data_IF_910289804545
#
_entry.id   IF_910289804545
#
_cell.length_a   1.000
_cell.length_b   1.000
_cell.length_c   1.000
_cell.angle_alpha   90.00
_cell.angle_beta   90.00
_cell.angle_gamma   90.00
#
_symmetry.space_group_name_H-M   'P 1'
#
loop_
_entity.id
_entity.type
_entity.pdbx_description
1 polymer ?
#
# COMPACT_ATOMS: atom_id res chain seq x y z
N UNK A 1 -11.33 -18.61 -16.55
CA UNK A 1 -10.97 -17.35 -16.45
C UNK A 1 -10.06 -17.31 -15.20
N UNK A 2 -8.75 -17.28 -15.18
CA UNK A 2 -7.95 -16.92 -14.25
C UNK A 2 -8.14 -15.32 -13.29
N UNK A 3 -8.21 -15.64 -11.81
CA UNK A 3 -7.88 -14.06 -11.50
C UNK A 3 -6.91 -14.06 -10.55
N UNK A 4 -6.31 -12.82 -10.45
CA UNK A 4 -4.91 -13.28 -9.64
C UNK A 4 -4.98 -11.94 -8.69
N UNK A 5 -4.07 -12.24 -7.71
CA UNK A 5 -4.06 -11.29 -6.35
C UNK A 5 -2.57 -10.49 -5.97
N UNK A 6 -2.65 -9.44 -5.91
CA UNK A 6 -1.08 -8.92 -5.84
C UNK A 6 -1.11 -8.51 -4.24
N UNK A 7 -0.85 -9.04 -3.53
CA UNK A 7 0.11 -8.61 -2.07
C UNK A 7 1.00 -7.38 -1.88
N UNK A 8 0.43 -7.00 -1.11
CA UNK A 8 1.50 -5.72 -0.68
C UNK A 8 1.92 -5.42 0.60
N UNK A 9 3.59 -5.42 0.69
CA UNK A 9 3.67 -5.68 2.42
C UNK A 9 4.11 -4.29 2.43
N UNK A 10 3.75 -3.43 2.94
CA UNK A 10 4.23 -2.15 3.37
C UNK A 10 5.19 -2.01 4.81
N UNK A 11 6.15 -1.77 5.19
CA UNK A 11 7.09 -0.98 6.04
C UNK A 11 6.45 0.30 6.31
N UNK A 12 5.57 0.29 7.07
CA UNK A 12 4.63 1.42 7.80
C UNK A 12 4.09 1.15 9.03
N UNK A 13 4.64 2.37 10.07
CA UNK A 13 3.61 1.59 11.76
C UNK A 13 2.75 2.55 11.70
N UNK A 14 1.91 2.66 11.28
CA UNK A 14 0.50 3.26 11.27
C UNK A 14 -0.13 1.99 10.40
N UNK A 15 0.46 2.06 8.97
CA UNK A 15 -0.45 0.90 8.01
C UNK A 15 -0.43 -0.44 8.80
N UNK A 16 0.94 -0.81 9.25
CA UNK A 16 0.75 -2.36 10.64
C UNK A 16 -0.10 -2.08 11.56
N UNK A 17 -0.27 -0.97 12.36
CA UNK A 17 -1.09 -0.76 13.71
C UNK A 17 -2.54 -0.99 12.74
N UNK A 18 -3.07 -0.32 11.73
CA UNK A 18 -4.35 -0.36 11.08
C UNK A 18 -4.80 -1.81 10.98
N UNK A 19 -3.51 -2.73 10.54
CA UNK A 19 -3.86 -3.97 10.02
C UNK A 19 -3.82 -4.59 11.11
N UNK A 20 -3.19 -4.64 12.19
CA UNK A 20 -3.34 -5.36 13.60
C UNK A 20 -4.97 -5.24 14.27
N UNK A 21 -4.97 -3.73 14.29
CA UNK A 21 -6.11 -3.60 14.49
C UNK A 21 -7.66 -4.56 14.14
N UNK A 22 -8.02 -4.43 12.75
CA UNK A 22 -8.76 -5.22 11.77
C UNK A 22 -8.65 -6.64 11.78
N UNK A 23 -7.55 -7.14 11.78
CA UNK A 23 -7.01 -8.55 11.96
C UNK A 23 -7.29 -9.21 10.36
N UNK A 24 -7.24 -8.26 9.24
CA UNK A 24 -7.66 -9.14 8.25
C UNK A 24 -6.74 -7.95 7.02
N UNK A 25 -6.46 -8.36 5.78
CA UNK A 25 -6.41 -7.66 4.67
C UNK A 25 -7.26 -6.69 4.42
N UNK A 26 -6.84 -5.24 3.43
CA UNK A 26 -6.84 -4.42 3.09
C UNK A 26 -7.01 -4.54 1.76
N UNK A 27 -8.09 -4.02 1.22
CA UNK A 27 -7.42 -2.93 -0.24
C UNK A 27 -7.30 -2.00 -0.12
N UNK A 28 -6.33 -1.79 -1.07
CA UNK A 28 -5.44 -0.49 -1.19
C UNK A 28 -4.85 -0.17 -2.75
N UNK A 29 -4.76 1.13 -2.72
CA UNK A 29 -4.19 1.84 -4.13
C UNK A 29 -3.16 2.77 -3.92
N UNK A 30 -2.29 3.11 -4.69
CA UNK A 30 -1.79 4.04 -4.63
C UNK A 30 -2.50 5.65 -4.95
N UNK A 31 -2.17 6.93 -4.47
CA UNK A 31 -3.14 7.61 -4.20
C UNK A 31 -2.24 8.78 -5.48
N UNK A 32 -3.00 8.81 -6.52
CA UNK A 32 -2.54 9.38 -8.20
C UNK A 32 -3.51 9.86 -8.77
N UNK A 33 -3.71 11.17 -8.76
CA UNK A 33 -4.98 11.65 -9.20
C UNK A 33 -5.08 11.59 -10.70
N UNK A 34 -5.82 11.80 -11.37
CA UNK A 34 -5.75 11.90 -12.96
C UNK A 34 -5.23 12.97 -13.64
N UNK A 35 -4.67 12.73 -14.87
CA UNK A 35 -3.58 13.90 -14.75
C UNK A 35 -1.83 14.07 -14.18
N UNK A 36 -1.88 13.52 -13.01
CA UNK A 36 -0.56 13.43 -12.25
C UNK A 36 0.20 12.31 -12.22
N UNK A 37 1.32 12.31 -12.47
CA UNK A 37 2.17 11.77 -12.29
C UNK A 37 3.19 11.34 -11.21
N UNK A 38 2.73 12.00 -10.46
CA UNK A 38 3.38 11.31 -8.76
C UNK A 38 2.27 11.11 -7.65
N UNK A 39 2.50 10.31 -6.86
CA UNK A 39 1.63 9.89 -5.78
C UNK A 39 1.48 11.34 -4.21
N UNK A 40 0.82 11.47 -4.05
CA UNK A 40 -0.04 12.47 -3.13
C UNK A 40 0.37 11.83 -1.63
N UNK A 41 1.57 12.38 -1.34
CA UNK A 41 2.12 12.36 0.18
C UNK A 41 1.92 13.27 1.63
N UNK A 42 1.17 14.34 1.50
CA UNK A 42 0.97 15.39 2.32
C UNK A 42 -0.35 14.87 2.75
N UNK A 43 -0.71 14.84 3.93
CA UNK A 43 -2.36 14.69 4.63
C UNK A 43 -3.00 15.88 4.14
N UNK A 44 -2.29 17.20 4.24
CA UNK A 44 -2.93 18.15 4.21
C UNK A 44 -4.02 18.34 2.99
N UNK A 45 -3.20 18.54 2.03
CA UNK A 45 -3.11 18.59 0.40
C UNK A 45 -4.42 17.45 0.45
N UNK A 46 -3.89 15.95 0.48
CA UNK A 46 -5.14 15.11 0.42
C UNK A 46 -6.59 15.96 1.23
N UNK A 47 -6.56 15.90 2.04
CA UNK A 47 -7.78 16.08 2.97
C UNK A 47 -8.34 17.68 1.84
N UNK A 48 -7.84 18.49 1.74
CA UNK A 48 -8.28 19.35 0.79
C UNK A 48 -9.14 19.25 -0.67
N UNK A 49 -8.50 18.23 -1.40
CA UNK A 49 -8.46 17.88 -2.52
C UNK A 49 -9.84 16.60 -2.27
N UNK A 50 -10.13 15.78 -1.59
CA UNK A 50 -10.79 14.83 -1.26
C UNK A 50 -11.87 14.46 -0.31
N UNK A 51 -11.50 15.91 0.62
CA UNK A 51 -12.37 15.67 1.83
C UNK A 51 -13.88 14.75 1.92
N UNK A 52 -13.98 15.52 0.20
CA UNK A 52 -15.87 15.28 0.19
C UNK A 52 -15.66 13.43 -0.24
N UNK A 53 -14.84 12.97 -0.85
CA UNK A 53 -14.77 12.00 -1.27
C UNK A 53 -14.19 10.39 -0.57
N UNK A 54 -13.59 10.74 0.96
CA UNK A 54 -13.14 9.68 1.65
C UNK A 54 -13.85 9.62 2.76
N UNK A 55 -13.73 8.98 3.83
CA UNK A 55 -14.55 8.82 5.16
C UNK A 55 -13.58 9.76 5.62
N UNK A 56 -12.59 9.13 5.82
CA UNK A 56 -11.26 9.48 6.71
C UNK A 56 -10.08 9.94 6.27
N UNK A 57 -9.04 10.95 6.39
CA UNK A 57 -7.94 10.77 5.89
C UNK A 57 -6.82 10.85 7.72
N UNK A 58 -5.73 9.93 7.65
CA UNK A 58 -5.07 9.56 8.31
C UNK A 58 -3.97 10.07 8.69
N UNK A 59 -3.25 11.23 9.07
CA UNK A 59 -2.17 12.28 9.15
C UNK A 59 -0.60 11.44 10.00
N UNK A 60 0.02 10.72 9.50
CA UNK A 60 1.12 9.94 9.47
C UNK A 60 2.74 11.13 9.45
N UNK A 61 2.14 12.08 8.87
CA UNK A 61 3.11 12.89 8.95
C UNK A 61 3.08 12.63 7.92
N UNK A 62 4.40 13.55 7.12
CA UNK A 62 5.58 13.17 5.21
C UNK A 62 6.00 11.67 5.66
N UNK A 63 4.79 11.30 4.54
CA UNK A 63 5.53 9.57 4.12
C UNK A 63 6.52 9.56 3.06
N UNK A 64 7.36 8.68 3.41
CA UNK A 64 8.69 8.23 2.85
C UNK A 64 8.35 8.07 1.08
N UNK A 65 8.59 8.35 0.11
CA UNK A 65 8.30 7.69 -1.35
C UNK A 65 8.68 6.72 -1.72
N UNK A 66 8.70 5.64 -1.35
CA UNK A 66 9.31 4.71 -1.34
C UNK A 66 8.07 3.50 -1.58
N UNK A 67 8.13 2.79 -3.08
CA UNK A 67 6.87 1.46 -3.10
C UNK A 67 7.49 0.23 -2.13
N UNK A 68 6.06 0.16 -2.45
CA UNK A 68 5.72 -1.22 -1.42
C UNK A 68 6.90 -2.39 -2.37
N UNK A 69 6.62 -3.20 -1.53
CA UNK A 69 6.79 -4.82 -1.75
C UNK A 69 5.98 -5.53 -2.60
N UNK A 70 5.48 -5.97 -3.94
CA UNK A 70 4.52 -6.67 -4.42
C UNK A 70 5.20 -8.03 -4.74
N UNK A 71 4.12 -8.78 -4.33
CA UNK A 71 4.85 -10.82 -4.13
C UNK A 71 3.62 -11.11 -5.45
N UNK A 72 3.62 -11.81 -6.59
CA UNK A 72 2.79 -12.51 -7.27
C UNK A 72 2.27 -13.92 -6.55
N UNK A 73 1.58 -14.26 -6.25
CA UNK A 73 0.84 -15.61 -5.77
C UNK A 73 0.73 -16.26 -6.84
N UNK A 74 0.59 -15.83 -8.22
CA UNK A 74 -0.40 -16.49 -8.81
C UNK A 74 0.72 -17.57 -9.61
N UNK A 75 1.64 -17.63 -9.73
CA UNK A 75 3.11 -18.10 -9.82
C UNK A 75 3.31 -19.30 -8.54
N UNK A 76 4.05 -20.47 -9.42
CA UNK A 76 4.15 -21.30 -8.54
C UNK A 76 6.36 -21.91 -8.62
N UNK A 77 6.29 -21.64 -7.51
CA UNK A 77 6.83 -20.91 -6.28
C UNK A 77 6.21 -19.10 -6.71
N UNK A 78 5.74 -18.33 -5.70
CA UNK A 78 5.32 -17.13 -5.88
C UNK A 78 6.75 -16.66 -6.04
N UNK A 79 6.63 -15.26 -6.48
CA UNK A 79 7.63 -14.55 -7.09
C UNK A 79 7.33 -13.29 -6.47
N UNK A 80 8.38 -12.42 -6.51
CA UNK A 80 8.58 -11.17 -6.12
C UNK A 80 8.52 -10.36 -7.12
N UNK A 81 7.62 -9.63 -7.80
CA UNK A 81 7.66 -8.52 -8.80
C UNK A 81 8.43 -7.09 -8.97
N UNK A 82 8.08 -6.63 -7.54
CA UNK A 82 8.92 -5.77 -6.83
C UNK A 82 9.14 -5.90 -5.74
N UNK A 83 11.17 -5.40 -5.43
CA UNK A 83 11.04 -5.39 -3.96
C UNK A 83 11.04 -3.54 -4.02
N UNK A 84 11.25 -3.33 -2.63
CA UNK A 84 10.55 -2.03 -2.04
C UNK A 84 10.65 -2.36 -0.35
N UNK A 85 9.45 -1.46 0.17
CA UNK A 85 9.56 -1.07 1.83
C UNK A 85 9.24 -1.74 2.47
N UNK A 86 8.30 -3.46 2.20
CA UNK A 86 8.38 -4.27 3.25
C UNK A 86 8.97 -5.51 3.01
N UNK A 87 9.68 -6.07 4.04
CA UNK A 87 10.14 -7.49 3.71
C UNK A 87 9.06 -8.66 3.35
N UNK A 88 10.23 -9.12 2.49
CA UNK A 88 8.94 -10.22 1.75
C UNK A 88 9.33 -11.60 2.88
N UNK A 89 10.43 -11.84 3.87
CA UNK A 89 10.80 -12.85 4.64
C UNK A 89 9.73 -13.18 5.53
N UNK A 90 8.82 -11.64 6.10
CA UNK A 90 7.55 -12.15 6.48
C UNK A 90 6.65 -13.11 6.39
N UNK A 91 6.48 -13.20 5.09
CA UNK A 91 5.68 -13.92 4.13
C UNK A 91 6.58 -15.57 3.66
N UNK A 92 7.63 -15.83 4.04
CA UNK A 92 8.57 -16.85 4.07
C UNK A 92 9.13 -17.11 2.61
N UNK A 93 8.95 -15.46 2.11
CA UNK A 93 9.90 -16.34 0.66
C UNK A 93 11.01 -14.66 1.08
N UNK A 94 11.93 -15.58 1.08
CA UNK A 94 12.91 -15.26 1.08
C UNK A 94 14.05 -14.27 -0.39
#
# INVERSE_FOLDING_TARGET
MRRTIGIRVPDHFVVRALLAELGEPILSTTLILPGESAPLNDAEVIRDRLEKAVDAVIDAGPCVDVPTTVVDLATEPPTITRYGGGDPAALGLA
#
